data_IF_264828485692
#
_entry.id   IF_264828485692
#
_cell.length_a   1.000
_cell.length_b   1.000
_cell.length_c   1.000
_cell.angle_alpha   90.00
_cell.angle_beta   90.00
_cell.angle_gamma   90.00
#
_symmetry.space_group_name_H-M   'P 1'
#
loop_
_entity.id
_entity.type
_entity.pdbx_description
1 polymer ?
#
# COMPACT_ATOMS: atom_id res chain seq x y z
N UNK A 1 3.54 -25.28 5.43
CA UNK A 1 4.08 -23.63 6.09
C UNK A 1 3.14 -22.26 5.57
N UNK A 2 2.79 -22.87 4.97
CA UNK A 2 1.41 -21.58 4.35
C UNK A 2 1.51 -20.18 5.28
N UNK A 3 2.91 -19.39 4.01
CA UNK A 3 3.15 -18.12 4.32
C UNK A 3 2.77 -17.58 3.30
N UNK A 4 2.98 -16.22 2.82
CA UNK A 4 3.03 -15.53 1.77
C UNK A 4 4.43 -15.05 1.42
N UNK A 5 4.98 -15.10 0.32
CA UNK A 5 6.17 -14.62 -0.31
C UNK A 5 5.75 -12.93 -0.45
N UNK A 6 6.52 -12.26 -0.31
CA UNK A 6 7.12 -11.01 -0.93
C UNK A 6 8.20 -10.42 -2.08
N UNK A 7 7.52 -10.25 -3.02
CA UNK A 7 9.20 -10.13 -4.23
C UNK A 7 9.46 -8.30 -4.14
N UNK A 8 11.05 -7.88 -4.05
CA UNK A 8 11.35 -7.31 -4.55
C UNK A 8 12.19 -7.93 -5.50
N UNK A 9 11.98 -7.99 -7.22
CA UNK A 9 12.73 -8.85 -7.83
C UNK A 9 14.11 -7.98 -8.07
N UNK A 10 15.26 -8.65 -8.79
CA UNK A 10 16.09 -8.13 -9.55
C UNK A 10 16.28 -6.77 -10.62
N UNK A 11 16.16 -5.45 -10.50
CA UNK A 11 16.22 -4.56 -11.12
C UNK A 11 17.73 -4.36 -12.24
N UNK A 12 18.51 -5.14 -11.85
CA UNK A 12 19.63 -5.44 -12.71
C UNK A 12 19.49 -6.02 -13.92
N UNK A 13 18.60 -6.88 -13.99
CA UNK A 13 18.24 -7.99 -14.69
C UNK A 13 19.72 -8.96 -14.53
N UNK A 14 20.28 -9.09 -13.40
CA UNK A 14 21.35 -9.93 -13.72
C UNK A 14 21.20 -11.19 -13.80
N UNK A 15 20.04 -11.95 -13.17
CA UNK A 15 19.81 -13.15 -13.27
C UNK A 15 18.86 -13.12 -14.42
N UNK A 16 18.10 -12.49 -15.19
CA UNK A 16 17.03 -12.94 -16.33
C UNK A 16 16.58 -11.79 -16.38
N UNK A 17 15.67 -11.12 -17.07
CA UNK A 17 14.45 -10.33 -17.18
C UNK A 17 13.35 -11.03 -16.26
N UNK A 18 12.45 -10.13 -16.63
CA UNK A 18 10.55 -9.90 -15.67
C UNK A 18 10.41 -11.64 -16.01
N UNK A 19 10.07 -11.88 -17.20
CA UNK A 19 9.61 -12.96 -17.61
C UNK A 19 10.50 -14.61 -17.19
N UNK A 20 11.97 -14.34 -16.82
CA UNK A 20 12.47 -15.57 -16.52
C UNK A 20 12.50 -15.52 -14.69
N UNK A 21 11.88 -14.23 -14.28
CA UNK A 21 11.42 -14.52 -12.86
C UNK A 21 10.14 -15.04 -12.59
N UNK A 22 9.18 -14.48 -13.54
CA UNK A 22 7.96 -15.24 -14.00
C UNK A 22 8.01 -16.62 -13.77
N UNK A 23 8.81 -16.79 -14.58
CA UNK A 23 8.92 -18.57 -14.91
C UNK A 23 9.34 -19.54 -14.03
N UNK A 24 10.57 -18.75 -12.93
CA UNK A 24 10.74 -18.81 -11.48
C UNK A 24 10.05 -19.23 -10.80
N UNK A 25 8.85 -18.13 -10.93
CA UNK A 25 7.85 -18.07 -9.51
C UNK A 25 6.83 -18.98 -10.09
N UNK A 26 6.52 -19.78 -11.35
CA UNK A 26 6.27 -21.00 -11.51
C UNK A 26 4.75 -21.16 -11.42
N UNK A 27 3.55 -20.04 -11.35
CA UNK A 27 2.43 -20.01 -11.15
C UNK A 27 2.12 -19.87 -9.69
N UNK A 28 2.89 -19.74 -9.01
CA UNK A 28 2.36 -20.16 -7.49
C UNK A 28 2.24 -18.41 -6.70
N UNK A 29 1.43 -18.59 -6.09
CA UNK A 29 1.24 -17.06 -5.52
C UNK A 29 2.42 -16.18 -4.71
N UNK A 30 2.05 -15.38 -4.93
CA UNK A 30 3.45 -14.52 -4.32
C UNK A 30 2.69 -13.10 -4.38
N UNK A 31 3.22 -12.01 -3.65
CA UNK A 31 3.09 -10.78 -3.53
C UNK A 31 4.11 -9.88 -3.79
N UNK A 32 4.18 -9.28 -5.36
CA UNK A 32 4.83 -8.00 -5.88
C UNK A 32 5.17 -6.85 -4.74
N UNK A 33 6.22 -6.51 -4.45
CA UNK A 33 5.92 -5.07 -3.64
C UNK A 33 6.62 -3.90 -4.30
N UNK A 34 5.80 -3.11 -4.66
CA UNK A 34 6.03 -1.83 -5.56
C UNK A 34 6.10 -1.86 -6.95
N UNK A 35 5.40 -2.46 -7.31
CA UNK A 35 4.51 -3.33 -8.46
C UNK A 35 5.12 -2.50 -9.56
N UNK A 36 5.17 -1.08 -9.75
CA UNK A 36 5.37 0.01 -10.18
C UNK A 36 7.00 -0.55 -10.87
N UNK A 37 8.09 0.17 -9.94
CA UNK A 37 9.14 -0.22 -9.98
C UNK A 37 9.96 0.27 -9.37
N UNK A 38 9.67 2.04 -8.97
CA UNK A 38 10.62 2.84 -8.56
C UNK A 38 11.08 2.49 -7.42
N UNK A 39 10.41 1.69 -6.41
CA UNK A 39 10.65 1.24 -5.02
C UNK A 39 11.83 -0.14 -5.03
N UNK A 40 11.84 -0.88 -6.45
CA UNK A 40 12.99 -1.41 -6.81
C UNK A 40 11.78 -3.02 -7.96
N UNK A 41 12.56 -3.63 -8.93
CA UNK A 41 11.96 -4.31 -9.56
C UNK A 41 12.92 -4.49 -10.86
N UNK A 42 12.61 -5.32 -11.78
CA UNK A 42 12.96 -5.55 -12.96
C UNK A 42 12.70 -4.06 -13.98
N UNK A 43 14.01 -3.15 -14.45
CA UNK A 43 13.56 -2.00 -15.20
C UNK A 43 13.70 -2.20 -16.69
N UNK A 44 13.04 -2.21 -17.23
CA UNK A 44 12.26 -1.54 -17.21
C UNK A 44 10.31 -1.68 -16.68
N UNK A 45 10.06 -3.21 -16.79
CA UNK A 45 9.06 -3.37 -17.11
C UNK A 45 8.45 -4.36 -15.73
N UNK A 46 8.89 -4.37 -14.68
CA UNK A 46 7.69 -4.97 -13.76
C UNK A 46 6.61 -5.06 -13.54
N UNK A 47 6.58 -3.70 -13.34
CA UNK A 47 4.64 -3.20 -14.01
C UNK A 47 4.09 -4.35 -14.34
N UNK A 48 4.62 -5.37 -15.52
CA UNK A 48 4.00 -6.34 -16.16
C UNK A 48 3.47 -7.17 -15.40
N UNK A 49 3.96 -7.60 -14.30
CA UNK A 49 3.68 -8.58 -13.43
C UNK A 49 2.01 -8.35 -12.84
N UNK A 50 1.54 -7.32 -12.66
CA UNK A 50 0.40 -7.19 -12.55
C UNK A 50 -0.58 -7.78 -13.38
N UNK A 51 -0.76 -8.41 -14.34
CA UNK A 51 -1.26 -9.08 -15.40
C UNK A 51 -1.39 -10.84 -15.19
N UNK A 52 -0.83 -11.04 -14.08
CA UNK A 52 -0.49 -12.47 -13.83
C UNK A 52 -1.66 -12.76 -12.63
N UNK A 53 -2.41 -14.20 -12.69
CA UNK A 53 -3.52 -14.58 -12.10
C UNK A 53 -3.30 -14.97 -10.62
N UNK A 54 -1.55 -14.90 -10.30
CA UNK A 54 -1.09 -15.56 -8.99
C UNK A 54 0.18 -14.31 -8.76
N UNK A 55 -0.09 -13.08 -9.22
CA UNK A 55 0.13 -12.38 -8.66
C UNK A 55 -0.68 -11.41 -7.53
N UNK A 56 -0.12 -10.74 -6.37
CA UNK A 56 -0.89 -9.53 -5.62
C UNK A 56 -0.36 -8.96 -5.42
N UNK A 57 -0.54 -7.62 -6.57
CA UNK A 57 0.68 -6.41 -6.73
C UNK A 57 -0.08 -5.37 -6.04
N UNK A 58 1.20 -4.90 -5.30
CA UNK A 58 1.53 -3.82 -4.73
C UNK A 58 2.35 -2.20 -4.70
N UNK A 59 1.56 -0.88 -4.35
CA UNK A 59 2.29 -0.41 -4.38
C UNK A 59 2.68 0.36 -3.30
N UNK A 60 4.07 0.98 -3.04
CA UNK A 60 4.37 2.16 -1.96
C UNK A 60 4.00 3.26 -2.37
N UNK A 61 4.13 4.16 -1.02
CA UNK A 61 3.58 5.44 -1.32
C UNK A 61 4.02 6.94 -2.00
N UNK A 62 5.48 6.55 -1.91
CA UNK A 62 5.85 7.97 -2.67
C UNK A 62 5.65 8.85 -4.20
N UNK A 63 5.80 7.44 -4.76
CA UNK A 63 4.80 7.47 -6.47
C UNK A 63 3.38 7.95 -6.19
N UNK A 64 2.62 7.77 -5.30
CA UNK A 64 1.37 7.58 -5.42
C UNK A 64 0.67 9.67 -4.38
N UNK A 65 -0.32 10.12 -5.03
CA UNK A 65 -0.38 10.29 -6.91
C UNK A 65 0.82 10.71 -7.66
N UNK A 66 1.20 10.83 -8.65
CA UNK A 66 1.87 11.50 -9.80
C UNK A 66 1.16 12.93 -9.48
N UNK A 67 2.58 13.49 -8.97
CA UNK A 67 2.61 14.97 -8.70
C UNK A 67 3.96 15.50 -9.73
N UNK A 68 4.30 16.88 -9.51
CA UNK A 68 5.11 17.72 -10.74
C UNK A 68 6.31 17.53 -9.72
N UNK A 69 6.42 17.17 -8.50
CA UNK A 69 7.63 16.99 -7.82
C UNK A 69 8.27 15.30 -7.74
N UNK A 70 7.44 14.27 -8.10
CA UNK A 70 7.50 13.20 -7.85
C UNK A 70 9.04 12.70 -8.69
N UNK A 71 9.14 12.99 -9.92
CA UNK A 71 10.15 12.54 -10.52
C UNK A 71 11.74 13.09 -9.73
N UNK A 72 11.44 14.56 -9.73
CA UNK A 72 12.75 15.34 -9.13
C UNK A 72 13.16 14.30 -7.32
N UNK A 73 12.01 14.41 -6.59
CA UNK A 73 12.04 13.75 -5.64
C UNK A 73 12.85 12.64 -5.60
N UNK A 74 11.95 11.70 -6.88
CA UNK A 74 12.69 10.18 -6.61
C UNK A 74 13.98 9.96 -7.33
N UNK A 75 14.44 10.72 -8.14
CA UNK A 75 15.67 10.79 -8.55
C UNK A 75 17.02 10.62 -7.43
N UNK A 76 16.30 12.38 -6.97
CA UNK A 76 17.97 12.52 -5.76
C UNK A 76 17.67 11.82 -4.65
N UNK A 77 16.16 11.01 -4.50
CA UNK A 77 16.40 10.08 -3.47
C UNK A 77 16.95 8.67 -3.73
N UNK A 78 16.68 8.21 -5.30
CA UNK A 78 17.57 6.78 -5.11
C UNK A 78 19.13 7.23 -5.48
N UNK A 79 19.68 8.38 -5.83
CA UNK A 79 20.73 8.47 -5.69
C UNK A 79 21.72 8.57 -4.67
N UNK A 80 20.53 9.40 -3.53
CA UNK A 80 21.62 9.37 -2.09
C UNK A 80 21.39 7.68 -1.46
N UNK A 81 20.01 6.96 -1.80
CA UNK A 81 19.59 5.57 -0.79
C UNK A 81 20.53 4.83 -1.68
N UNK A 82 21.39 4.77 -3.02
CA UNK A 82 22.39 3.61 -3.31
C UNK A 82 23.71 4.63 -3.41
N UNK A 83 24.05 5.64 -2.93
CA UNK A 83 25.44 6.87 -3.31
C UNK A 83 25.94 6.62 -4.48
N UNK A 84 24.68 6.68 -5.44
CA UNK A 84 25.27 7.31 -6.75
C UNK A 84 25.83 8.59 -6.80
N UNK A 85 26.91 8.83 -7.94
CA UNK A 85 27.12 10.12 -8.24
C UNK A 85 26.49 10.50 -9.65
N UNK A 86 26.29 12.16 -9.49
CA UNK A 86 25.71 12.40 -10.82
C UNK A 86 26.83 12.74 -11.60
N UNK A 87 27.77 12.77 -11.44
CA UNK A 87 29.05 12.98 -12.40
C UNK A 87 29.60 11.36 -12.84
N UNK A 88 28.79 10.89 -12.70
CA UNK A 88 28.90 9.19 -13.12
C UNK A 88 28.07 8.98 -14.19
N UNK A 89 27.81 8.30 -16.05
CA UNK A 89 27.28 8.62 -16.56
C UNK A 89 26.35 6.94 -16.47
N UNK A 90 27.51 5.79 -16.05
CA UNK A 90 26.51 4.93 -15.82
C UNK A 90 25.38 4.89 -14.14
N UNK A 91 25.47 5.90 -13.19
CA UNK A 91 24.86 5.72 -12.14
C UNK A 91 23.92 6.56 -12.51
N UNK A 92 24.19 7.40 -13.01
CA UNK A 92 22.80 8.06 -13.97
C UNK A 92 21.74 7.15 -14.63
N UNK A 93 22.36 6.95 -15.93
CA UNK A 93 21.68 5.41 -16.91
C UNK A 93 20.42 4.24 -15.74
N UNK A 94 21.49 4.44 -14.50
CA UNK A 94 20.68 3.29 -13.75
C UNK A 94 19.94 4.03 -12.77
N UNK A 95 19.92 4.85 -12.52
CA UNK A 95 18.70 6.03 -12.03
C UNK A 95 17.40 6.21 -13.05
N UNK A 96 17.97 6.81 -14.03
CA UNK A 96 16.95 6.84 -15.13
C UNK A 96 16.13 5.44 -15.62
N UNK A 97 16.87 4.51 -15.65
CA UNK A 97 16.46 3.13 -15.79
C UNK A 97 15.08 2.70 -14.43
N UNK A 98 15.24 3.22 -13.37
CA UNK A 98 14.76 2.81 -12.37
C UNK A 98 13.29 3.92 -12.13
N UNK A 99 13.49 4.92 -12.53
CA UNK A 99 12.70 6.74 -12.04
C UNK A 99 12.13 6.51 -13.29
N UNK A 100 11.23 6.22 -13.62
CA UNK A 100 10.04 6.27 -14.67
C UNK A 100 8.94 7.32 -14.92
N UNK A 101 9.01 8.23 -15.42
CA UNK A 101 7.52 8.67 -15.95
C UNK A 101 6.58 8.07 -16.19
N UNK A 102 6.37 7.48 -16.71
CA UNK A 102 5.82 6.56 -17.92
C UNK A 102 4.90 5.57 -16.78
N UNK A 103 5.61 4.63 -16.12
CA UNK A 103 5.00 3.80 -15.32
C UNK A 103 4.51 3.84 -13.89
N UNK A 104 5.20 5.22 -13.31
CA UNK A 104 4.59 6.30 -12.53
C UNK A 104 3.18 6.88 -12.81
N UNK A 105 2.94 7.40 -13.87
CA UNK A 105 2.06 8.12 -14.25
C UNK A 105 0.93 7.29 -14.71
N UNK A 106 1.29 5.65 -14.81
CA UNK A 106 0.59 4.40 -15.41
C UNK A 106 0.15 4.00 -14.24
N UNK A 107 0.82 3.58 -13.24
CA UNK A 107 0.49 3.01 -11.76
C UNK A 107 -0.98 3.75 -11.17
N UNK A 108 -1.54 5.34 -11.47
CA UNK A 108 -2.32 5.91 -10.98
C UNK A 108 -3.71 5.27 -11.53
N UNK A 109 -3.32 5.03 -12.80
CA UNK A 109 -4.48 4.35 -13.79
C UNK A 109 -4.95 2.83 -13.54
N UNK A 110 -3.84 1.93 -13.25
CA UNK A 110 -3.46 0.95 -12.98
C UNK A 110 -4.36 0.36 -11.30
N UNK A 111 -4.13 1.56 -10.25
CA UNK A 111 -5.32 2.03 -9.24
C UNK A 111 -6.53 1.60 -9.30
N UNK A 112 -6.97 2.95 -10.58
CA UNK A 112 -8.33 3.35 -10.71
C UNK A 112 -8.74 2.24 -11.66
N UNK A 113 -8.39 1.34 -12.08
CA UNK A 113 -9.27 0.51 -12.89
C UNK A 113 -9.19 -0.95 -11.93
N UNK A 114 -8.31 -1.11 -11.18
CA UNK A 114 -8.21 -2.29 -10.07
C UNK A 114 -7.29 -3.28 -10.35
N UNK A 115 -6.46 -2.68 -11.32
CA UNK A 115 -5.14 -3.98 -11.95
C UNK A 115 -4.08 -3.98 -10.62
N UNK A 116 -4.26 -2.78 -9.98
CA UNK A 116 -3.25 -2.54 -8.61
C UNK A 116 -4.28 -3.19 -7.52
N UNK A 117 -3.70 -4.16 -6.33
CA UNK A 117 -4.92 -4.43 -5.59
C UNK A 117 -4.61 -3.47 -4.07
N UNK A 118 -3.18 -3.50 -3.64
CA UNK A 118 -3.05 -3.00 -2.37
C UNK A 118 -1.98 -1.70 -2.78
N UNK A 119 -1.80 -0.87 -1.22
CA UNK A 119 -1.19 0.11 -0.85
C UNK A 119 -0.59 -0.05 0.36
N UNK A 120 1.01 0.01 0.11
CA UNK A 120 1.53 0.20 1.15
C UNK A 120 2.61 0.94 1.53
N UNK A 121 3.40 1.28 2.72
CA UNK A 121 4.42 2.64 2.60
C UNK A 121 5.64 2.03 2.32
N UNK A 122 6.54 1.07 2.46
CA UNK A 122 7.71 1.14 2.44
C UNK A 122 8.67 2.10 3.68
N UNK A 123 8.47 1.91 4.75
CA UNK A 123 8.47 2.73 5.83
C UNK A 123 9.65 3.18 5.86
N UNK A 124 10.60 4.37 5.91
CA UNK A 124 11.84 4.56 5.77
C UNK A 124 12.66 4.39 4.56
N UNK A 125 12.13 3.13 3.76
CA UNK A 125 12.99 3.07 2.52
C UNK A 125 12.30 2.88 1.52
N UNK A 126 12.39 4.29 0.75
CA UNK A 126 11.82 4.55 -0.15
C UNK A 126 10.10 4.82 0.60
N UNK A 127 9.77 5.06 1.19
CA UNK A 127 8.28 5.51 1.66
C UNK A 127 7.93 5.86 3.30
N UNK A 128 6.50 6.36 3.39
CA UNK A 128 6.29 7.34 4.35
C UNK A 128 4.71 6.59 5.41
N UNK A 129 5.34 5.62 6.12
CA UNK A 129 4.97 5.24 7.38
C UNK A 129 3.12 5.60 7.97
N UNK A 130 3.28 7.14 8.02
CA UNK A 130 1.89 7.79 7.86
C UNK A 130 1.05 8.03 7.34
N UNK A 131 1.48 8.06 5.44
CA UNK A 131 0.81 8.25 4.18
C UNK A 131 -0.17 7.35 3.71
N UNK A 132 -0.09 5.88 4.27
CA UNK A 132 -0.72 5.09 3.20
C UNK A 132 -2.08 5.38 3.13
N UNK A 133 -2.87 5.62 4.03
CA UNK A 133 -4.38 6.11 3.96
C UNK A 133 -4.22 7.13 2.77
N UNK A 134 -3.37 8.32 3.33
CA UNK A 134 -3.79 9.65 2.60
C UNK A 134 -3.76 9.85 0.63
N UNK A 135 -2.56 9.05 0.95
CA UNK A 135 -2.10 8.51 -0.40
C UNK A 135 -3.12 7.71 -1.33
N UNK A 136 -3.58 6.68 -1.09
CA UNK A 136 -4.40 6.08 -2.00
C UNK A 136 -5.62 7.11 -1.69
N UNK A 137 -6.22 7.77 -1.08
CA UNK A 137 -7.40 8.82 -1.21
C UNK A 137 -7.00 10.07 -2.16
N UNK A 138 -5.89 10.23 -2.28
CA UNK A 138 -5.11 11.34 -3.32
C UNK A 138 -4.59 11.09 -4.46
N UNK A 139 -4.89 9.40 -4.74
CA UNK A 139 -4.91 8.78 -6.11
C UNK A 139 -6.51 8.44 -6.52
N UNK A 140 -7.02 8.32 -5.80
CA UNK A 140 -8.43 8.03 -5.83
C UNK A 140 -9.23 9.43 -6.17
N UNK A 141 -8.91 10.59 -5.49
CA UNK A 141 -9.02 12.16 -6.10
C UNK A 141 -8.35 12.05 -7.60
N UNK A 142 -7.22 12.16 -7.71
CA UNK A 142 -6.34 12.12 -8.78
C UNK A 142 -7.49 11.76 -10.23
N UNK A 143 -7.61 10.53 -9.85
CA UNK A 143 -8.15 9.58 -10.93
C UNK A 143 -9.92 10.07 -11.35
N UNK A 144 -10.65 10.47 -10.41
CA UNK A 144 -11.97 10.89 -10.66
C UNK A 144 -11.54 12.32 -11.11
N UNK A 145 -10.89 13.31 -11.09
CA UNK A 145 -10.65 14.47 -11.77
C UNK A 145 -10.45 14.23 -13.16
N UNK A 146 -9.16 13.28 -13.41
CA UNK A 146 -9.20 13.25 -14.53
C UNK A 146 -9.54 12.41 -15.48
N UNK A 147 -10.65 10.82 -14.83
CA UNK A 147 -11.05 10.20 -15.38
C UNK A 147 -12.48 9.87 -15.65
N UNK A 148 -13.32 10.84 -14.82
CA UNK A 148 -14.55 11.13 -13.84
C UNK A 148 -14.69 9.61 -13.52
N UNK A 149 -16.45 9.62 -13.91
CA UNK A 149 -17.03 8.42 -12.76
C UNK A 149 -16.48 7.10 -13.36
N UNK A 150 -16.12 5.76 -12.49
CA UNK A 150 -16.10 4.12 -12.92
C UNK A 150 -16.71 4.42 -13.79
N UNK A 151 -16.75 3.10 -14.74
CA UNK A 151 -18.30 2.32 -15.38
C UNK A 151 -18.70 1.12 -14.30
N UNK A 152 -18.53 0.46 -12.73
CA UNK A 152 -18.92 0.29 -12.39
C UNK A 152 -19.79 1.25 -11.41
N UNK A 153 -19.68 2.59 -11.23
CA UNK A 153 -20.53 3.31 -10.47
C UNK A 153 -21.97 3.58 -10.67
N UNK A 154 -22.61 3.79 -9.93
CA UNK A 154 -24.41 3.74 -9.94
C UNK A 154 -24.87 4.94 -8.70
N UNK A 155 -25.49 5.87 -9.75
CA UNK A 155 -25.79 6.66 -9.46
C UNK A 155 -25.24 8.53 -9.37
N UNK A 156 -25.49 9.51 -8.70
CA UNK A 156 -24.59 10.54 -8.43
C UNK A 156 -23.94 10.34 -6.86
N UNK A 157 -22.49 9.63 -7.25
CA UNK A 157 -21.86 9.57 -6.27
C UNK A 157 -20.66 8.78 -6.39
N UNK A 158 -19.89 8.73 -5.64
CA UNK A 158 -18.43 7.98 -5.97
C UNK A 158 -17.97 6.98 -5.10
N UNK A 159 -19.06 5.82 -4.74
CA UNK A 159 -18.96 4.95 -3.75
C UNK A 159 -18.81 3.60 -4.20
N UNK A 160 -18.45 3.21 -5.43
CA UNK A 160 -17.64 2.28 -6.14
C UNK A 160 -16.20 2.53 -5.96
N UNK A 161 -16.09 3.75 -6.88
CA UNK A 161 -14.44 4.27 -6.59
C UNK A 161 -13.79 4.20 -5.06
N UNK A 162 -14.59 4.81 -4.12
CA UNK A 162 -14.64 4.65 -2.09
C UNK A 162 -14.29 3.46 -1.98
N UNK A 163 -14.82 2.26 -2.53
CA UNK A 163 -15.22 0.57 -1.80
C UNK A 163 -13.93 0.22 -2.62
N UNK A 164 -13.50 0.49 -4.26
CA UNK A 164 -12.36 -0.36 -4.40
C UNK A 164 -10.98 0.32 -3.91
N UNK A 165 -10.78 1.62 -3.34
CA UNK A 165 -9.39 2.12 -2.79
C UNK A 165 -9.71 1.92 -1.24
N UNK A 166 -10.57 1.87 -0.73
CA UNK A 166 -11.02 1.84 1.00
C UNK A 166 -10.10 -0.07 0.92
N UNK A 167 -11.07 -1.03 -0.26
CA UNK A 167 -9.97 -2.08 -0.08
C UNK A 167 -8.86 -2.44 0.13
N UNK A 168 -8.02 -1.65 -1.01
CA UNK A 168 -6.23 -1.42 -0.99
C UNK A 168 -5.17 -1.69 0.58
N UNK A 169 -5.80 -0.88 1.03
CA UNK A 169 -5.43 -0.90 2.88
C UNK A 169 -6.49 -1.18 3.58
N UNK A 170 -7.41 -2.16 3.32
CA UNK A 170 -7.84 -3.11 4.19
C UNK A 170 -8.05 -4.40 4.33
N UNK A 171 -8.49 -4.74 3.34
CA UNK A 171 -9.45 -6.41 3.64
C UNK A 171 -8.26 -7.42 2.27
N UNK A 172 -7.69 -6.26 1.53
CA UNK A 172 -6.97 -6.58 0.17
C UNK A 172 -5.23 -7.21 1.01
N UNK A 173 -4.47 -6.39 2.12
CA UNK A 173 -3.47 -6.62 2.55
C UNK A 173 -3.98 -8.06 3.82
N UNK A 174 -5.18 -7.73 3.99
CA UNK A 174 -5.40 -8.89 5.19
C UNK A 174 -5.53 -10.65 4.67
N UNK A 175 -6.37 -10.57 3.17
CA UNK A 175 -6.38 -11.82 2.12
C UNK A 175 -4.98 -11.74 1.28
N UNK A 176 -4.20 -11.10 1.51
CA UNK A 176 -2.63 -11.48 0.99
C UNK A 176 -1.48 -12.48 1.73
N UNK A 177 -1.78 -11.71 2.69
CA UNK A 177 -1.20 -11.95 4.12
C UNK A 177 -1.64 -13.30 5.11
N UNK A 178 -3.30 -13.49 4.41
CA UNK A 178 -3.66 -15.14 5.23
C UNK A 178 -4.82 -14.40 6.55
N UNK A 179 -4.60 -13.20 6.79
CA UNK A 179 -5.30 -12.66 8.52
C UNK A 179 -6.41 -12.30 8.46
N UNK A 180 -6.82 -12.25 7.19
CA UNK A 180 -8.38 -11.58 6.43
C UNK A 180 -9.72 -12.37 7.41
N UNK A 181 -9.44 -13.40 8.39
CA UNK A 181 -10.24 -13.78 9.38
C UNK A 181 -10.21 -13.72 10.86
N UNK A 182 -9.58 -12.53 11.10
CA UNK A 182 -9.30 -11.60 12.25
C UNK A 182 -9.59 -10.18 11.93
N UNK A 183 -9.14 -10.01 10.48
CA UNK A 183 -8.83 -7.71 10.44
C UNK A 183 -9.67 -7.58 8.86
N UNK A 184 -9.32 -6.54 9.07
CA UNK A 184 -9.20 -5.94 7.42
C UNK A 184 -10.90 -5.14 6.67
N UNK A 185 -11.82 -5.72 7.68
CA UNK A 185 -13.03 -5.15 7.54
C UNK A 185 -13.71 -5.00 8.75
N UNK A 186 -15.14 -4.32 8.93
CA UNK A 186 -15.75 -4.29 9.56
C UNK A 186 -16.84 -5.43 9.51
N UNK A 187 -16.79 -6.77 9.52
CA UNK A 187 -17.47 -7.61 10.11
C UNK A 187 -17.72 -8.86 11.09
N UNK A 188 -18.98 -8.89 10.82
CA UNK A 188 -19.29 -9.71 12.52
C UNK A 188 -17.70 -11.33 12.91
N UNK A 189 -17.48 -11.14 14.14
CA UNK A 189 -16.67 -12.01 14.46
C UNK A 189 -15.09 -11.47 14.46
N UNK A 190 -14.61 -10.25 13.45
CA UNK A 190 -13.60 -9.70 13.23
C UNK A 190 -12.91 -9.04 14.67
N UNK A 191 -11.49 -8.85 14.14
CA UNK A 191 -11.43 -7.76 15.88
C UNK A 191 -11.98 -6.80 15.39
N UNK A 192 -12.48 -6.06 16.76
CA UNK A 192 -12.94 -4.73 16.83
C UNK A 192 -11.47 -3.79 16.58
N UNK A 193 -11.01 -3.38 15.65
CA UNK A 193 -10.12 -2.61 15.12
C UNK A 193 -10.73 -1.27 14.09
N UNK A 194 -11.37 -0.77 14.29
CA UNK A 194 -12.21 0.53 13.81
C UNK A 194 -11.23 1.92 14.13
N UNK A 195 -11.78 3.36 13.33
CA UNK A 195 -11.10 4.17 13.12
C UNK A 195 -12.16 5.23 13.01
N UNK A 196 -12.54 5.73 14.00
CA UNK A 196 -13.40 6.84 13.59
C UNK A 196 -13.06 8.40 13.08
N UNK A 197 -13.61 8.84 12.37
CA UNK A 197 -13.46 9.76 11.49
C UNK A 197 -14.54 11.11 11.40
N UNK A 198 -14.11 12.52 11.86
CA UNK A 198 -14.70 13.22 11.21
C UNK A 198 -14.68 13.55 9.82
N UNK A 199 -16.00 13.95 9.04
CA UNK A 199 -15.80 14.09 8.03
C UNK A 199 -14.59 15.15 6.96
N UNK A 200 -14.60 16.26 7.90
CA UNK A 200 -13.97 17.28 7.15
C UNK A 200 -12.29 16.80 7.65
N UNK A 201 -11.77 15.69 8.48
CA UNK A 201 -10.83 14.70 8.46
C UNK A 201 -10.31 13.46 7.80
N UNK A 202 -11.51 13.06 7.29
CA UNK A 202 -10.90 11.78 6.58
C UNK A 202 -10.20 11.43 5.83
N UNK A 203 -9.42 10.59 5.96
CA UNK A 203 -8.09 9.88 5.52
C UNK A 203 -6.84 10.34 6.06
N UNK A 204 -6.77 11.93 6.97
CA UNK A 204 -6.03 12.57 7.16
C UNK A 204 -5.57 12.49 8.87
N UNK A 205 -6.72 13.24 9.65
CA UNK A 205 -6.24 13.03 10.91
C UNK A 205 -7.73 12.13 11.83
N UNK A 206 -7.65 11.26 12.27
CA UNK A 206 -8.93 10.42 12.70
C UNK A 206 -9.08 10.85 14.00
N UNK A 207 -9.92 11.02 14.57
CA UNK A 207 -10.73 11.01 15.60
C UNK A 207 -10.54 9.98 17.08
N UNK A 208 -10.26 8.78 16.64
CA UNK A 208 -10.24 7.78 17.66
C UNK A 208 -9.70 6.48 16.81
N UNK A 209 -8.53 5.92 17.29
CA UNK A 209 -8.23 5.06 17.18
C UNK A 209 -8.62 3.73 18.22
N UNK A 210 -9.08 2.52 17.43
CA UNK A 210 -9.74 1.38 18.18
C UNK A 210 -9.15 0.23 18.10
N UNK A 211 -8.61 -0.02 19.44
CA UNK A 211 -8.06 -1.49 18.88
C UNK A 211 -8.76 -2.59 20.04
N UNK A 212 -9.22 -3.73 19.29
CA UNK A 212 -9.34 -4.77 20.28
C UNK A 212 -10.78 -4.44 20.77
N UNK A 213 -11.55 -3.62 20.32
CA UNK A 213 -12.62 -2.95 21.61
C UNK A 213 -12.10 -1.91 22.16
N UNK A 214 -10.98 -1.64 22.45
CA UNK A 214 -10.15 -0.24 23.32
C UNK A 214 -9.46 1.00 22.59
N UNK A 215 -9.90 1.97 23.31
CA UNK A 215 -9.49 2.99 22.65
C UNK A 215 -7.56 2.98 22.83
N UNK A 216 -7.21 2.53 21.59
CA UNK A 216 -5.33 3.13 21.69
C UNK A 216 -4.75 4.46 21.80
N UNK A 217 -5.26 5.04 20.72
CA UNK A 217 -5.11 6.69 20.54
C UNK A 217 -5.78 7.37 19.97
N UNK A 218 -5.99 8.85 20.66
CA UNK A 218 -6.58 9.51 20.45
C UNK A 218 -6.25 10.75 20.23
N UNK A 219 -6.64 12.29 19.83
CA UNK A 219 -6.69 13.58 19.99
C UNK A 219 -7.02 13.79 21.29
N UNK A 220 -6.08 14.32 22.14
CA UNK A 220 -6.54 15.00 23.20
C UNK A 220 -5.45 16.20 23.56
N UNK A 221 -6.53 17.24 24.26
CA UNK A 221 -6.58 18.29 24.97
C UNK A 221 -5.16 18.67 25.82
N UNK A 222 -5.04 19.69 26.65
CA UNK A 222 -4.20 19.66 27.92
C UNK A 222 -5.35 18.59 28.93
N UNK A 223 -4.31 18.03 29.39
CA UNK A 223 -4.80 16.78 31.14
C UNK A 223 -5.08 17.65 32.11
N UNK A 224 -4.70 19.37 32.38
CA UNK A 224 -5.26 19.38 33.34
C UNK A 224 -6.49 20.48 33.28
N UNK A 225 -6.85 20.62 32.12
CA UNK A 225 -8.28 21.34 31.61
C UNK A 225 -9.49 21.12 32.40
N UNK A 226 -10.38 21.81 32.07
CA UNK A 226 -11.73 21.47 32.90
C UNK A 226 -12.51 20.10 32.09
N UNK A 227 -11.94 20.09 30.66
CA UNK A 227 -12.63 19.29 29.55
C UNK A 227 -11.92 18.91 28.39
N UNK A 228 -11.69 17.97 27.83
CA UNK A 228 -10.70 17.27 27.02
C UNK A 228 -10.51 18.35 25.77
N UNK A 229 -10.84 19.11 25.15
CA UNK A 229 -10.77 19.94 23.71
C UNK A 229 -10.14 21.09 24.10
N UNK A 230 -9.88 22.01 25.13
CA UNK A 230 -8.73 23.01 25.26
C UNK A 230 -7.02 22.35 24.94
N UNK A 231 -7.29 23.50 24.02
CA UNK A 231 -5.81 23.64 23.60
C UNK A 231 -4.43 23.00 24.43
N UNK A 232 -3.38 22.32 23.84
CA UNK A 232 -3.01 22.18 22.47
C UNK A 232 -3.10 20.06 22.68
N UNK A 233 -4.28 20.26 21.05
CA UNK A 233 -4.46 19.23 20.96
C UNK A 233 -3.98 18.39 20.17
N UNK A 234 -3.36 17.21 20.62
CA UNK A 234 -1.97 16.08 19.57
C UNK A 234 -2.16 15.26 20.18
N UNK A 235 -2.26 14.23 19.07
CA UNK A 235 -2.52 12.68 19.38
C UNK A 235 -1.30 12.29 20.45
N UNK A 236 -1.88 11.58 21.38
CA UNK A 236 -1.73 11.21 22.78
C UNK A 236 -1.90 9.33 22.79
N UNK A 237 -1.28 8.74 23.33
CA UNK A 237 -1.86 6.79 23.78
C UNK A 237 -2.75 6.85 24.41
N UNK A 238 -3.31 6.33 24.61
CA UNK A 238 -4.91 6.15 25.90
C UNK A 238 -4.74 4.44 26.14
N UNK A 239 -5.78 3.83 27.11
CA UNK A 239 -5.39 3.15 28.32
C UNK A 239 -5.32 1.68 27.16
N UNK A 240 -5.58 1.68 26.10
CA UNK A 240 -5.46 0.38 24.90
C UNK A 240 -4.13 -0.03 24.69
N UNK A 241 -3.16 0.88 24.94
CA UNK A 241 -1.86 1.46 24.35
C UNK A 241 -0.92 0.90 25.57
N UNK A 242 -1.32 0.89 27.06
CA UNK A 242 -0.92 0.45 28.55
C UNK A 242 -1.04 -1.03 28.83
N UNK A 243 0.91 -1.50 28.72
CA UNK A 243 0.72 -2.53 29.86
C UNK A 243 0.07 -4.09 28.95
N UNK A 244 -0.66 -4.18 29.70
CA UNK A 244 -1.61 -5.53 29.52
C UNK A 244 -3.04 -5.16 28.91
N UNK A 245 -3.81 -4.09 29.27
CA UNK A 245 -4.83 -3.88 28.49
C UNK A 245 -4.22 -3.89 26.82
N UNK A 246 -2.91 -3.36 26.24
CA UNK A 246 -2.44 -3.42 25.01
C UNK A 246 -1.96 -5.10 25.05
N UNK A 247 -1.71 -6.01 25.42
CA UNK A 247 -1.49 -7.20 25.21
C UNK A 247 -2.72 -7.64 25.22
N UNK A 248 -3.90 -7.37 25.73
CA UNK A 248 -5.21 -8.35 25.82
C UNK A 248 -5.94 -7.71 24.06
N UNK A 249 -5.51 -6.72 23.72
CA UNK A 249 -6.30 -6.07 22.58
C UNK A 249 -5.65 -5.93 21.41
N UNK A 250 -4.50 -6.48 21.37
CA UNK A 250 -3.47 -6.86 19.88
C UNK A 250 -3.49 -8.16 19.61
N UNK A 251 -2.96 -8.62 18.25
CA UNK A 251 -2.38 -9.92 18.02
C UNK A 251 -1.03 -9.58 17.78
N UNK A 252 -0.68 -11.07 18.00
CA UNK A 252 0.87 -11.33 17.19
C UNK A 252 0.23 -12.32 15.94
N UNK A 253 0.81 -11.85 14.79
CA UNK A 253 0.39 -13.13 13.67
C UNK A 253 1.82 -14.31 13.68
N UNK A 254 1.11 -15.42 13.09
CA UNK A 254 2.92 -16.39 13.55
C UNK A 254 2.07 -17.32 12.18
N UNK A 255 3.24 -18.14 12.10
CA UNK A 255 3.02 -19.27 11.44
C UNK A 255 2.17 -20.59 11.44
N UNK A 256 1.76 -21.41 10.91
CA UNK A 256 1.46 -22.77 11.66
C UNK A 256 2.41 -23.72 12.60
N UNK A 257 3.45 -23.52 11.68
CA UNK A 257 4.40 -24.37 12.35
C UNK A 257 4.93 -23.82 13.42
N UNK A 258 5.09 -22.37 13.63
CA UNK A 258 5.33 -21.69 15.18
C UNK A 258 4.09 -21.85 16.35
N UNK A 259 3.23 -21.79 15.36
CA UNK A 259 2.35 -22.57 16.82
C UNK A 259 2.20 -23.69 17.39
N UNK A 260 2.44 -24.93 16.07
CA UNK A 260 2.84 -26.24 16.24
C UNK A 260 3.99 -26.22 17.19
N UNK A 261 4.68 -25.65 17.49
CA UNK A 261 6.17 -25.75 17.86
C UNK A 261 6.25 -25.08 19.47
N UNK A 262 4.60 -24.47 19.97
CA UNK A 262 5.12 -24.05 20.92
C UNK A 262 5.84 -22.48 21.32
N UNK A 263 5.72 -21.83 19.91
CA UNK A 263 7.03 -20.81 19.86
C UNK A 263 5.91 -19.85 21.10
N UNK A 264 5.06 -19.86 21.30
CA UNK A 264 4.24 -18.30 22.18
C UNK A 264 4.79 -18.56 23.53
N UNK A 265 4.67 -19.91 23.73
CA UNK A 265 4.92 -19.98 25.45
C UNK A 265 6.55 -20.41 24.90
N UNK A 266 7.01 -20.61 24.81
CA UNK A 266 8.89 -20.76 25.00
C UNK A 266 9.46 -19.40 24.77
N UNK A 267 8.64 -18.25 24.27
CA UNK A 267 8.84 -16.90 24.44
C UNK A 267 7.96 -15.97 25.47
N UNK A 268 7.42 -16.51 26.28
CA UNK A 268 6.25 -16.33 27.21
C UNK A 268 5.45 -14.97 26.33
N UNK A 269 4.82 -15.06 24.77
CA UNK A 269 4.60 -14.03 24.94
C UNK A 269 2.93 -13.85 25.35
N UNK A 270 3.18 -12.50 25.72
CA UNK A 270 1.74 -11.68 26.62
C UNK A 270 0.55 -11.38 25.79
N UNK A 271 1.05 -11.53 24.27
CA UNK A 271 -0.32 -11.16 23.40
C UNK A 271 -1.19 -11.92 23.09
N UNK A 272 -2.22 -11.76 22.75
CA UNK A 272 -3.37 -13.00 22.00
C UNK A 272 -2.12 -13.61 20.60
N UNK A 273 -2.19 -14.42 20.31
CA UNK A 273 -1.59 -14.77 19.05
C UNK A 273 -2.46 -15.27 18.14
N UNK A 274 -2.81 -15.01 16.60
CA UNK A 274 -3.58 -15.58 15.63
C UNK A 274 -2.65 -16.37 14.38
N UNK A 275 -3.02 -17.65 14.11
CA UNK A 275 -2.52 -18.34 12.77
C UNK A 275 -2.82 -18.20 11.48
N UNK A 276 -1.32 -17.77 10.70
CA UNK A 276 -2.25 -17.21 9.46
C UNK A 276 -1.99 -18.53 8.47
N UNK A 277 -2.96 -18.47 7.22
CA UNK A 277 -3.22 -18.81 6.64
C UNK A 277 -4.33 -18.72 5.75
N UNK A 278 -3.95 -19.76 4.31
CA UNK A 278 -4.90 -19.47 3.29
C UNK A 278 -3.59 -18.49 2.60
N UNK A 279 -2.58 -18.62 2.93
CA UNK A 279 -1.75 -17.29 2.11
C UNK A 279 -1.03 -17.76 0.54
N UNK A 280 -1.46 -19.41 0.61
CA UNK A 280 -1.33 -20.01 -1.16
C UNK A 280 -2.14 -20.20 -1.66
N UNK A 281 -3.55 -20.24 -1.50
CA UNK A 281 -4.52 -20.46 -1.95
C UNK A 281 -4.97 -19.01 -3.01
N UNK A 282 -5.11 -17.73 -2.26
CA UNK A 282 -5.34 -16.56 -2.65
C UNK A 282 -4.78 -16.40 -3.74
N UNK A 283 -5.35 -15.62 -5.16
CA UNK A 283 -5.26 -15.11 -6.01
C UNK A 283 -5.96 -13.65 -6.50
N UNK A 284 -5.30 -13.46 -7.45
CA UNK A 284 -5.50 -12.19 -8.21
C UNK A 284 -7.07 -11.83 -8.47
N UNK A 285 -7.72 -12.80 -8.66
CA UNK A 285 -9.19 -12.81 -9.02
C UNK A 285 -9.77 -12.48 -7.15
N UNK A 286 -8.99 -13.22 -5.69
CA UNK A 286 -9.74 -12.76 -4.59
C UNK A 286 -9.44 -11.24 -4.59
N UNK A 287 -9.15 -10.70 -5.01
CA UNK A 287 -8.71 -9.06 -4.72
C UNK A 287 -10.23 -8.16 -4.62
N UNK A 288 -10.41 -8.01 -3.50
CA UNK A 288 -12.34 -7.26 -3.60
C UNK A 288 -11.88 -6.11 -4.22
N UNK A 289 -12.56 -5.90 -5.25
CA UNK A 289 -12.69 -4.54 -6.34
C UNK A 289 -11.24 -4.36 -7.20
N UNK A 290 -10.38 -5.12 -7.27
CA UNK A 290 -8.89 -5.17 -7.58
C UNK A 290 -8.68 -6.44 -8.10
N UNK A 291 -9.48 -6.87 -9.21
CA UNK A 291 -8.85 -8.38 -9.60
C UNK A 291 -8.71 -8.19 -10.71
N UNK A 292 -8.91 -7.16 -11.71
CA UNK A 292 -8.16 -7.04 -13.36
C UNK A 292 -6.81 -7.61 -13.41
N UNK A 293 -7.05 -8.26 -14.74
CA UNK A 293 -5.67 -8.87 -15.01
C UNK A 293 -5.51 -8.31 -16.61
N UNK A 294 -5.22 -7.14 -16.41
CA UNK A 294 -4.93 -6.32 -17.85
C UNK A 294 -3.58 -7.10 -18.77
N UNK A 295 -3.91 -7.15 -20.59
CA UNK A 295 -2.90 -7.35 -21.28
C UNK A 295 -2.14 -6.16 -21.40
N UNK A 296 -1.12 -5.96 -20.27
CA UNK A 296 -0.37 -5.12 -20.00
C UNK A 296 1.12 -4.91 -21.18
N UNK A 297 1.77 -4.45 -22.01
CA UNK A 297 3.04 -4.07 -22.22
C UNK A 297 4.11 -3.20 -21.82
N UNK A 298 5.19 -3.07 -22.00
CA UNK A 298 5.85 -1.57 -21.15
C UNK A 298 7.06 -1.54 -22.60
N UNK A 299 7.09 -0.92 -23.76
CA UNK A 299 8.01 -0.78 -24.23
C UNK A 299 9.42 -0.43 -23.71
N UNK A 300 10.25 -0.85 -24.32
CA UNK A 300 12.00 -0.92 -23.74
C UNK A 300 12.75 -0.08 -23.94
N UNK A 301 12.74 0.84 -25.23
CA UNK A 301 12.99 2.03 -25.24
C UNK A 301 12.52 3.50 -24.96
N UNK A 302 10.97 3.64 -24.64
CA UNK A 302 10.43 4.46 -24.73
C UNK A 302 9.47 3.93 -23.11
N UNK A 303 9.69 3.11 -22.54
CA UNK A 303 8.55 2.73 -20.96
C UNK A 303 7.25 3.37 -20.96
N UNK A 304 6.77 3.70 -22.47
CA UNK A 304 5.08 3.56 -22.62
C UNK A 304 4.63 1.95 -21.84
N UNK A 305 3.64 2.25 -21.57
CA UNK A 305 2.96 1.58 -20.50
C UNK A 305 1.64 1.61 -21.86
N UNK A 306 1.12 0.37 -22.15
CA UNK A 306 -0.24 0.03 -22.75
C UNK A 306 -1.14 -0.87 -22.42
N UNK A 307 -1.84 -1.00 -22.09
CA UNK A 307 -3.00 -2.03 -21.77
C UNK A 307 -3.92 -2.73 -23.18
N UNK A 308 -4.22 -3.72 -23.22
CA UNK A 308 -4.77 -3.74 -24.70
C UNK A 308 -4.22 -2.86 -25.80
N UNK A 309 -3.11 -2.48 -26.04
CA UNK A 309 -2.44 -1.20 -26.78
C UNK A 309 -2.84 0.13 -26.63
N UNK A 310 -3.56 -0.03 -25.96
CA UNK A 310 -4.03 2.14 -25.53
C UNK A 310 -2.96 2.29 -24.45
N UNK A 311 -2.48 3.21 -24.92
CA UNK A 311 -1.43 3.77 -23.80
C UNK A 311 -1.89 4.11 -22.79
N UNK A 312 -1.47 4.16 -21.54
CA UNK A 312 -1.99 4.36 -20.19
C UNK A 312 -0.76 5.04 -19.75
N UNK A 313 -1.95 6.23 -19.40
CA UNK A 313 -0.80 7.85 -18.62
C UNK A 313 -1.80 8.35 -17.84
N UNK A 314 -1.20 9.40 -16.84
CA UNK A 314 -1.53 10.64 -16.40
C UNK A 314 -1.01 11.89 -15.89
N UNK A 315 -1.70 12.83 -16.18
CA UNK A 315 -1.32 14.30 -15.43
C UNK A 315 -0.73 14.31 -14.11
N UNK A 316 0.45 15.21 -14.30
CA UNK A 316 0.96 15.14 -12.79
C UNK A 316 -0.07 16.20 -12.06
N UNK A 317 0.01 15.96 -10.67
CA UNK A 317 -0.67 17.08 -9.84
C UNK A 317 0.41 18.68 -9.90
N UNK A 318 -0.15 19.43 -9.41
CA UNK A 318 0.38 20.85 -8.99
C UNK A 318 -0.25 21.05 -7.52
N UNK A 319 -1.28 20.39 -6.89
CA UNK A 319 -1.70 20.32 -5.42
C UNK A 319 -2.96 19.43 -5.45
N UNK A 320 -2.64 18.80 -4.22
CA UNK A 320 -3.71 17.95 -3.89
C UNK A 320 -4.11 18.05 -2.45
N UNK A 321 -5.33 18.08 -2.70
CA UNK A 321 -6.06 17.59 -0.71
C UNK A 321 -5.55 16.41 -0.27
N UNK A 322 -5.41 16.53 1.38
CA UNK A 322 -5.26 16.22 2.59
C UNK A 322 -3.92 16.60 2.33
N UNK A 323 -3.48 17.29 1.77
CA UNK A 323 -2.11 18.19 2.46
C UNK A 323 -1.79 19.60 3.02
N UNK A 324 -1.52 20.73 2.49
CA UNK A 324 -1.18 22.10 3.06
C UNK A 324 -2.19 22.23 4.55
N UNK A 325 -3.61 22.19 3.95
CA UNK A 325 -4.35 22.69 4.48
C UNK A 325 -4.79 21.95 6.38
N UNK A 326 -4.33 21.05 6.37
CA UNK A 326 -4.13 19.88 7.55
C UNK A 326 -2.98 19.86 8.54
N UNK A 327 -1.74 20.05 7.92
CA UNK A 327 -0.12 20.12 8.25
C UNK A 327 0.29 21.12 8.57
N UNK A 328 0.86 21.04 10.03
CA UNK A 328 1.69 22.53 10.37
C UNK A 328 3.01 22.48 9.66
N UNK A 329 3.52 21.30 8.94
CA UNK A 329 4.75 21.75 8.31
C UNK A 329 4.26 20.10 7.44
#
# INVERSE_FOLDING_TARGET
MDIQVALHSDTLNESGFVEDTLAAIAGRTIHTFHTEGAGGGHAPDIITACAHPNILPSSTNPTLPYTVNTIDEHLDMLMVCHHLDPDIAEDVAFAESRIRRETIAAEDVLHDIGAFSLTSSDSQAMGRVGEVIIRTWQVAHRMKVQRGALPEETGDNDNFRVKRYVAKYTINPALTHGIAHEVGSIEAGKLADLVVWSPAFFGVKPATIVKGGMIACAPMGDINASIPTPQPVHYRPMFGSLGAARHATRLTFISQAASANGIPQQLNLQSATAVVKGCRTVKKADMIHNGLQPNITVDSQTYEVRVDGELITSEPADVLPMAQRYFLF
#
